data_IF_348378794312
#
_entry.id   IF_348378794312
#
_cell.length_a   1.000
_cell.length_b   1.000
_cell.length_c   1.000
_cell.angle_alpha   90.00
_cell.angle_beta   90.00
_cell.angle_gamma   90.00
#
_symmetry.space_group_name_H-M   'P 1'
#
loop_
_entity.id
_entity.type
_entity.pdbx_description
1 polymer ?
#
# COMPACT_ATOMS: atom_id res chain seq x y z
N UNK A 1 16.46 -13.91 1.31
CA UNK A 1 15.67 -14.14 -0.23
C UNK A 1 14.74 -13.11 -0.09
N UNK A 2 14.23 -12.03 -0.62
CA UNK A 2 13.03 -11.02 -0.80
C UNK A 2 11.60 -12.06 -1.25
N UNK A 3 10.82 -11.55 -0.83
CA UNK A 3 9.52 -12.35 -1.01
C UNK A 3 8.92 -11.21 -2.06
N UNK A 4 8.63 -11.75 -3.28
CA UNK A 4 7.99 -11.08 -3.90
C UNK A 4 6.17 -11.21 -3.84
N UNK A 5 5.82 -10.09 -3.86
CA UNK A 5 4.34 -9.71 -3.93
C UNK A 5 3.73 -9.29 -4.97
N UNK A 6 2.45 -9.14 -5.31
CA UNK A 6 1.37 -8.75 -5.85
C UNK A 6 0.75 -7.50 -5.40
N UNK A 7 0.64 -6.07 -5.61
CA UNK A 7 -0.32 -5.63 -5.50
C UNK A 7 -1.80 -5.20 -6.57
N UNK A 8 -2.74 -5.44 -5.44
CA UNK A 8 -3.95 -5.41 -5.95
C UNK A 8 -4.45 -3.79 -5.91
N UNK A 9 -4.32 -3.15 -6.98
CA UNK A 9 -5.18 -1.43 -6.43
C UNK A 9 -6.65 -1.65 -7.07
N UNK A 10 -7.34 -1.56 -6.02
CA UNK A 10 -8.79 -0.97 -5.78
C UNK A 10 -8.97 0.15 -6.25
N UNK A 11 -8.00 1.07 -7.14
CA UNK A 11 -8.81 2.06 -7.49
C UNK A 11 -8.88 2.31 -9.08
N UNK A 12 -8.07 0.65 -9.75
CA UNK A 12 -8.04 0.78 -11.03
C UNK A 12 -8.83 -0.34 -11.58
N UNK A 13 -9.57 -1.31 -10.37
CA UNK A 13 -10.55 -2.48 -10.87
C UNK A 13 -11.24 -2.57 -10.20
N UNK A 14 -12.74 -3.24 -10.93
CA UNK A 14 -13.85 -3.36 -10.27
C UNK A 14 -13.63 -4.91 -8.94
N UNK A 15 -14.33 -4.80 -8.11
CA UNK A 15 -13.75 -5.80 -7.05
C UNK A 15 -13.61 -7.40 -7.85
N UNK A 16 -14.10 -7.79 -8.64
CA UNK A 16 -14.74 -9.01 -9.37
C UNK A 16 -13.19 -9.07 -9.87
N UNK A 17 -12.56 -8.07 -10.75
CA UNK A 17 -11.72 -8.32 -11.47
C UNK A 17 -10.58 -8.49 -10.88
N UNK A 18 -10.27 -7.55 -10.00
CA UNK A 18 -9.25 -7.80 -8.73
C UNK A 18 -9.32 -8.88 -7.76
N UNK A 19 -10.33 -9.84 -7.71
CA UNK A 19 -10.05 -11.03 -7.10
C UNK A 19 -10.01 -12.17 -8.76
N UNK A 20 -9.78 -11.90 -9.27
CA UNK A 20 -9.64 -12.68 -10.51
C UNK A 20 -8.45 -12.73 -10.90
N UNK A 21 -7.75 -11.60 -10.44
CA UNK A 21 -6.10 -11.32 -10.66
C UNK A 21 -5.27 -11.88 -9.43
N UNK A 22 -5.89 -11.66 -8.48
CA UNK A 22 -5.43 -11.98 -7.01
C UNK A 22 -4.98 -13.52 -7.14
N UNK A 23 -5.69 -14.28 -7.37
CA UNK A 23 -6.18 -15.70 -7.99
C UNK A 23 -5.03 -15.93 -8.79
N UNK A 24 -4.85 -15.86 -9.97
CA UNK A 24 -4.37 -15.53 -11.10
C UNK A 24 -2.80 -15.08 -10.48
N UNK A 25 -2.32 -14.29 -9.47
CA UNK A 25 -1.54 -14.08 -9.06
C UNK A 25 -0.38 -15.08 -8.21
N UNK A 26 -1.03 -15.84 -6.98
CA UNK A 26 -0.94 -16.90 -6.72
C UNK A 26 -0.53 -17.96 -7.86
N UNK A 27 -1.65 -18.34 -8.72
CA UNK A 27 -0.98 -19.32 -9.75
C UNK A 27 0.12 -19.64 -10.52
N UNK A 28 0.24 -17.70 -10.73
CA UNK A 28 1.87 -17.74 -11.59
C UNK A 28 3.27 -17.40 -10.81
N UNK A 29 2.92 -17.55 -9.28
CA UNK A 29 4.07 -17.76 -8.66
C UNK A 29 4.18 -16.62 -7.68
N UNK A 30 3.44 -15.60 -7.33
CA UNK A 30 3.99 -14.52 -6.82
C UNK A 30 3.83 -15.23 -5.08
N UNK A 31 4.57 -14.81 -4.40
CA UNK A 31 4.96 -15.22 -3.08
C UNK A 31 3.43 -14.90 -1.71
N UNK A 32 2.80 -13.66 -2.06
CA UNK A 32 2.32 -13.10 -1.35
C UNK A 32 1.20 -11.45 -1.95
N UNK A 33 0.93 -10.91 -1.46
CA UNK A 33 0.20 -10.50 -1.88
C UNK A 33 -0.15 -8.59 -1.14
N UNK A 34 -0.54 -7.76 -1.32
CA UNK A 34 -1.35 -6.89 -0.91
C UNK A 34 -2.23 -5.64 -1.43
N UNK A 35 -3.17 -5.15 -1.11
CA UNK A 35 -3.95 -4.03 -1.19
C UNK A 35 -3.82 -2.83 -0.79
N UNK A 36 -4.29 -1.67 -1.69
CA UNK A 36 -4.83 -0.46 -1.35
C UNK A 36 -6.02 -0.28 -0.34
N UNK A 37 -6.86 0.90 0.34
CA UNK A 37 -7.76 1.28 1.37
C UNK A 37 -8.35 2.61 0.46
N UNK A 38 -8.67 2.94 -0.41
CA UNK A 38 -9.15 4.03 -0.71
C UNK A 38 -10.69 4.01 -1.21
N UNK A 39 -10.97 5.40 -0.88
CA UNK A 39 -12.76 5.58 -1.38
C UNK A 39 -12.70 6.11 -2.54
N UNK A 40 -12.01 7.01 -2.82
CA UNK A 40 -11.43 7.05 -4.42
C UNK A 40 -10.73 7.11 -5.03
N UNK A 41 -10.56 6.90 -6.63
CA UNK A 41 -9.70 6.78 -7.04
C UNK A 41 -8.86 8.29 -7.27
N UNK A 42 -7.60 8.11 -7.96
CA UNK A 42 -6.51 9.19 -8.26
C UNK A 42 -6.78 10.04 -9.10
N UNK A 43 -7.54 9.37 -9.71
CA UNK A 43 -7.95 10.27 -11.33
C UNK A 43 -9.72 9.46 -11.79
N UNK A 44 -10.09 9.92 -12.81
CA UNK A 44 -11.03 9.60 -13.35
C UNK A 44 -11.02 8.32 -14.60
N UNK A 45 -9.87 8.18 -14.77
CA UNK A 45 -9.19 6.95 -15.76
C UNK A 45 -9.06 5.58 -15.28
N UNK A 46 -8.77 6.00 -13.35
CA UNK A 46 -8.29 4.71 -13.33
C UNK A 46 -9.72 4.10 -12.58
N UNK A 47 -10.72 4.91 -12.11
CA UNK A 47 -12.22 4.68 -12.61
C UNK A 47 -13.27 3.82 -11.02
N UNK A 48 -12.80 2.96 -11.01
CA UNK A 48 -13.11 1.87 -9.40
C UNK A 48 -12.34 2.95 -7.62
N UNK A 49 -13.25 2.07 -7.08
CA UNK A 49 -12.88 1.61 -5.59
C UNK A 49 -13.58 0.75 -4.62
N UNK A 50 -12.87 -0.37 -4.59
CA UNK A 50 -13.85 -1.45 -3.95
C UNK A 50 -13.38 -1.41 -2.62
N UNK A 51 -14.52 -1.40 -1.61
CA UNK A 51 -14.11 -1.43 -0.13
C UNK A 51 -13.13 -2.57 0.24
N UNK A 52 -11.85 -1.95 0.25
CA UNK A 52 -11.02 -3.25 0.80
C UNK A 52 -11.38 -4.12 1.74
N UNK A 53 -11.61 -3.75 3.14
CA UNK A 53 -11.85 -4.79 4.04
C UNK A 53 -12.92 -6.02 3.85
N UNK A 54 -14.02 -5.55 3.03
CA UNK A 54 -14.70 -6.64 2.99
C UNK A 54 -14.39 -7.07 1.55
N UNK A 55 -13.35 -6.78 0.60
CA UNK A 55 -13.15 -7.88 -0.90
C UNK A 55 -11.72 -8.67 -0.48
N UNK A 56 -10.95 -8.20 0.68
CA UNK A 56 -9.85 -8.96 1.70
C UNK A 56 -10.14 -10.44 1.93
N UNK A 57 -11.61 -9.53 2.78
CA UNK A 57 -12.10 -11.16 3.32
C UNK A 57 -12.53 -12.10 2.31
N UNK A 58 -12.70 -12.08 1.14
CA UNK A 58 -12.82 -12.87 -0.28
C UNK A 58 -11.17 -13.26 -0.92
N UNK A 59 -10.42 -12.24 -0.90
CA UNK A 59 -9.52 -12.55 -1.51
C UNK A 59 -8.61 -13.61 -0.33
N UNK A 60 -8.26 -13.31 0.43
CA UNK A 60 -7.66 -14.65 1.61
C UNK A 60 -8.58 -15.63 1.84
N UNK A 61 -9.90 -15.90 1.58
CA UNK A 61 -10.85 -16.96 1.24
C UNK A 61 -10.24 -17.83 0.32
N UNK A 62 -10.08 -17.36 -1.33
CA UNK A 62 -9.53 -17.61 -1.85
C UNK A 62 -8.67 -18.17 -2.56
N UNK A 63 -7.39 -17.66 -1.69
CA UNK A 63 -6.06 -18.09 -1.93
C UNK A 63 -5.54 -18.56 -0.63
N UNK A 64 -4.20 -19.00 -0.51
CA UNK A 64 -3.56 -19.31 0.42
C UNK A 64 -2.09 -18.38 0.81
N UNK A 65 -1.55 -17.50 -0.09
CA UNK A 65 -0.59 -16.47 0.41
C UNK A 65 -1.60 -15.45 1.50
N UNK A 66 -0.15 -14.91 2.01
CA UNK A 66 0.04 -13.86 2.85
C UNK A 66 -0.74 -12.58 2.15
N UNK A 67 -1.09 -11.71 3.31
CA UNK A 67 -2.06 -10.53 2.71
C UNK A 67 -1.70 -9.46 3.36
N UNK A 68 -1.49 -8.27 2.73
CA UNK A 68 -1.43 -6.66 3.57
C UNK A 68 -2.39 -5.75 2.96
N UNK A 69 -2.46 -4.94 3.79
CA UNK A 69 -3.60 -3.79 3.27
C UNK A 69 -2.56 -2.57 3.93
N UNK A 70 -2.92 -1.62 3.39
CA UNK A 70 -2.51 -0.14 3.47
C UNK A 70 -3.98 0.68 3.74
N UNK A 71 -4.24 1.27 4.55
CA UNK A 71 -5.37 1.62 5.23
C UNK A 71 -4.87 2.88 6.51
N UNK A 72 -5.64 3.60 6.93
CA UNK A 72 -5.80 5.15 7.43
C UNK A 72 -6.87 5.06 8.42
N UNK A 73 -6.71 4.82 9.19
CA UNK A 73 -7.54 4.68 10.92
C UNK A 73 -7.14 5.72 11.77
N UNK A 74 -8.30 6.26 12.07
CA UNK A 74 -8.69 7.88 12.57
C UNK A 74 -9.65 8.83 12.24
N UNK A 75 -10.19 8.65 10.81
CA UNK A 75 -10.81 9.66 10.47
C UNK A 75 -11.94 8.90 9.79
N UNK A 76 -11.94 8.28 8.50
CA UNK A 76 -13.05 7.26 7.47
C UNK A 76 -12.90 6.30 8.62
N UNK A 77 -11.98 5.68 9.31
CA UNK A 77 -12.24 4.39 9.77
C UNK A 77 -11.73 4.45 11.20
N UNK A 78 -13.26 4.84 12.23
CA UNK A 78 -12.61 4.59 13.73
C UNK A 78 -11.73 3.16 14.20
N UNK A 79 -10.68 3.82 14.87
CA UNK A 79 -9.50 2.64 15.22
C UNK A 79 -10.41 1.64 15.80
N UNK A 80 -11.74 1.78 16.26
CA UNK A 80 -12.03 0.53 17.46
C UNK A 80 -12.62 -0.67 15.96
N UNK A 81 -13.43 0.32 14.38
CA UNK A 81 -13.75 -0.77 13.98
C UNK A 81 -12.67 -0.91 13.19
N UNK A 82 -11.21 -0.56 12.61
CA UNK A 82 -10.49 -0.80 12.33
C UNK A 82 -9.72 -2.45 13.00
N UNK A 83 -9.37 -2.21 14.48
CA UNK A 83 -9.05 -3.05 15.43
C UNK A 83 -9.79 -4.47 14.98
N UNK A 84 -11.48 -4.34 15.20
CA UNK A 84 -12.20 -5.49 14.77
C UNK A 84 -12.14 -5.76 13.60
N UNK A 85 -12.26 -5.35 12.75
CA UNK A 85 -11.60 -5.29 11.40
C UNK A 85 -9.90 -7.04 11.39
N UNK A 86 -9.15 -6.20 11.53
CA UNK A 86 -7.90 -6.66 11.84
C UNK A 86 -8.52 -8.14 12.61
N UNK A 87 -8.66 -8.28 13.73
CA UNK A 87 -9.02 -9.25 14.80
C UNK A 87 -9.76 -10.19 13.72
N UNK A 88 -10.55 -9.74 13.35
CA UNK A 88 -11.51 -11.02 12.20
C UNK A 88 -10.84 -11.51 11.66
N UNK A 89 -10.12 -10.66 10.61
CA UNK A 89 -9.26 -11.60 9.16
C UNK A 89 -8.26 -12.35 9.91
N UNK A 90 -7.71 -11.60 10.77
CA UNK A 90 -6.54 -12.42 11.46
C UNK A 90 -7.17 -13.76 12.62
N UNK A 91 -8.25 -13.91 12.63
CA UNK A 91 -8.81 -15.07 13.20
C UNK A 91 -9.15 -15.86 12.43
N UNK A 92 -9.51 -15.47 11.21
CA UNK A 92 -10.20 -16.39 9.95
C UNK A 92 -9.11 -16.86 9.31
N UNK A 93 -7.75 -16.34 9.50
CA UNK A 93 -6.72 -16.62 8.43
C UNK A 93 -5.53 -16.52 8.95
N UNK A 94 -5.33 -17.22 10.15
CA UNK A 94 -4.06 -17.13 11.10
C UNK A 94 -3.05 -17.11 10.47
N UNK A 95 -1.83 -16.18 10.79
CA UNK A 95 -0.46 -15.95 10.37
C UNK A 95 -0.78 -15.39 9.00
N UNK A 96 -1.52 -15.26 8.29
CA UNK A 96 -1.71 -14.59 6.61
C UNK A 96 -2.06 -13.02 6.71
N UNK A 97 -1.82 -12.55 7.66
CA UNK A 97 -2.60 -11.28 7.15
C UNK A 97 -1.63 -9.90 8.44
N UNK A 98 -1.38 -8.92 7.95
CA UNK A 98 -0.61 -7.80 8.26
C UNK A 98 -1.44 -6.86 7.79
N UNK A 99 -1.60 -5.48 8.65
CA UNK A 99 -1.77 -4.19 8.44
C UNK A 99 -0.62 -2.97 8.50
N UNK A 100 -0.88 -1.94 7.06
CA UNK A 100 0.35 -1.04 7.27
C UNK A 100 -1.03 0.20 7.70
N UNK A 101 -0.55 1.03 8.26
CA UNK A 101 -1.11 2.15 9.33
C UNK A 101 -0.34 3.63 8.59
N UNK A 102 -1.51 4.01 7.51
CA UNK A 102 -0.56 5.08 7.34
C UNK A 102 -1.51 6.90 7.76
N UNK A 103 -1.27 7.73 7.38
CA UNK A 103 -1.76 9.00 8.40
C UNK A 103 -3.09 9.17 7.25
N UNK A 104 -3.21 8.84 6.51
CA UNK A 104 -4.34 9.11 5.12
C UNK A 104 -3.96 10.58 4.43
N UNK A 105 -5.10 10.62 3.32
CA UNK A 105 -5.36 11.69 2.63
C UNK A 105 -6.54 12.66 2.43
N UNK A 106 -6.48 13.77 2.03
CA UNK A 106 -7.72 14.24 1.96
C UNK A 106 -8.56 13.46 0.87
N UNK A 107 -8.14 13.13 -0.05
CA UNK A 107 -9.00 12.28 -1.19
C UNK A 107 -10.08 11.10 -0.43
N UNK A 108 -9.85 10.39 1.06
CA UNK A 108 -9.94 9.12 0.63
C UNK A 108 -10.95 9.71 2.22
N UNK A 109 -10.31 10.83 3.23
CA UNK A 109 -10.87 11.27 4.75
C UNK A 109 -11.63 12.28 4.53
N UNK A 110 -11.53 13.49 3.37
CA UNK A 110 -12.46 14.15 3.81
C UNK A 110 -14.49 14.31 3.64
N UNK A 111 -14.56 12.96 3.35
CA UNK A 111 -16.66 12.69 3.81
C UNK A 111 -16.89 12.54 4.83
N UNK A 112 -16.37 12.72 5.99
CA UNK A 112 -16.56 12.48 7.10
C UNK A 112 -16.85 13.74 7.51
N UNK A 113 -16.88 14.87 6.84
CA UNK A 113 -16.53 16.36 6.93
C UNK A 113 -16.06 16.96 8.26
N UNK A 114 -14.86 15.87 8.76
CA UNK A 114 -14.26 16.62 9.56
C UNK A 114 -13.08 17.75 9.65
N UNK A 115 -13.24 18.03 8.63
CA UNK A 115 -12.02 18.78 7.51
C UNK A 115 -10.39 17.58 7.28
N UNK A 116 -9.84 18.32 6.73
CA UNK A 116 -8.11 17.97 6.89
C UNK A 116 -7.31 18.78 7.97
N UNK A 117 -6.81 17.86 8.75
CA UNK A 117 -5.98 18.11 9.37
C UNK A 117 -4.53 18.35 9.19
N UNK A 118 -3.64 19.31 9.48
CA UNK A 118 -2.28 19.57 9.39
C UNK A 118 -1.84 18.11 9.43
N UNK A 119 -0.28 18.37 9.03
CA UNK A 119 0.97 16.57 9.32
C UNK A 119 0.61 16.48 10.36
N UNK A 120 1.66 17.38 11.33
CA UNK A 120 0.93 16.90 12.58
C UNK A 120 -0.29 16.29 13.51
N UNK A 121 -0.75 17.13 13.37
CA UNK A 121 -1.82 16.34 13.72
C UNK A 121 -2.69 14.99 13.22
N UNK A 122 -2.53 15.04 11.87
CA UNK A 122 -2.42 13.69 11.29
C UNK A 122 -1.32 12.26 12.00
N UNK A 123 -0.60 12.60 12.18
CA UNK A 123 0.34 11.49 12.90
C UNK A 123 0.52 11.87 14.09
N UNK A 124 -0.36 12.82 15.23
CA UNK A 124 -0.64 12.22 16.30
C UNK A 124 -1.93 11.12 16.34
N UNK A 125 -2.67 11.66 15.55
CA UNK A 125 -3.84 10.57 15.00
C UNK A 125 -3.91 9.69 14.85
N UNK A 126 -2.88 9.20 13.95
CA UNK A 126 -2.34 7.84 13.28
C UNK A 126 -1.94 6.81 14.59
N UNK A 127 -1.34 8.08 15.61
CA UNK A 127 -0.01 7.37 17.10
C UNK A 127 -1.27 6.56 17.78
N UNK A 128 -1.79 7.44 18.17
CA UNK A 128 -3.18 7.05 19.09
C UNK A 128 -3.98 6.00 18.59
N UNK A 129 -4.34 6.19 17.50
CA UNK A 129 -5.34 4.93 16.83
C UNK A 129 -4.44 3.54 16.68
N UNK A 130 -3.25 3.28 16.20
CA UNK A 130 -2.07 2.63 16.44
C UNK A 130 -2.41 2.10 17.99
N UNK A 131 -1.89 2.73 18.51
CA UNK A 131 -1.58 1.97 20.29
C UNK A 131 -2.82 1.70 20.55
N UNK A 132 -4.19 2.66 20.34
CA UNK A 132 -5.71 2.14 20.59
C UNK A 132 -6.10 0.43 20.11
N UNK A 133 -5.39 0.21 18.77
CA UNK A 133 -5.65 -0.56 17.69
C UNK A 133 -4.71 -2.09 18.28
N UNK A 134 -3.25 -1.66 18.73
CA UNK A 134 -2.68 -2.61 19.32
C UNK A 134 -3.19 -3.20 20.94
N UNK A 135 -4.10 -1.91 22.15
CA UNK A 135 -4.15 -2.39 22.89
C UNK A 135 -5.57 -3.89 22.78
N UNK A 136 -6.39 -2.83 21.84
CA UNK A 136 -7.82 -3.66 21.52
C UNK A 136 -7.50 -5.06 20.53
N UNK A 137 -6.69 -4.93 19.96
CA UNK A 137 -6.09 -6.29 19.70
C UNK A 137 -5.37 -7.38 20.82
N UNK A 138 -4.63 -6.89 21.93
CA UNK A 138 -4.20 -7.49 22.67
C UNK A 138 -5.14 -7.83 23.98
N UNK A 139 -6.96 -7.48 24.07
CA UNK A 139 -7.80 -7.37 24.46
C UNK A 139 -7.83 -6.63 25.78
N UNK A 140 -7.10 -5.64 25.47
CA UNK A 140 -7.21 -4.81 26.52
C UNK A 140 -8.69 -4.10 26.49
N UNK A 141 -9.05 -2.99 27.54
CA UNK A 141 -10.36 -2.36 27.57
C UNK A 141 -9.69 -0.51 27.41
N UNK A 142 -10.21 -0.24 26.39
CA UNK A 142 -9.25 0.90 26.00
C UNK A 142 -9.99 2.15 25.99
N UNK A 143 -9.25 3.34 26.53
CA UNK A 143 -10.01 4.60 26.71
C UNK A 143 -9.26 5.30 25.76
N UNK A 144 -9.28 6.19 25.32
CA UNK A 144 -8.41 7.28 24.43
C UNK A 144 -9.59 9.18 24.35
N UNK A 145 -9.15 10.08 24.83
CA UNK A 145 -9.44 11.30 24.77
C UNK A 145 -8.42 12.36 24.56
N UNK A 146 -8.29 12.25 23.05
CA UNK A 146 -6.92 12.74 22.00
C UNK A 146 -7.51 13.56 21.02
N UNK A 147 -6.58 13.34 20.00
CA UNK A 147 -6.77 13.49 18.76
C UNK A 147 -8.43 12.24 17.98
N UNK A 148 -8.33 10.86 18.85
CA UNK A 148 -9.33 9.91 18.35
C UNK A 148 -10.11 10.28 19.72
N UNK A 149 -11.22 9.88 20.18
CA UNK A 149 -12.41 9.00 21.13
C UNK A 149 -12.09 8.09 21.08
N UNK A 150 -11.80 7.29 21.87
CA UNK A 150 -12.13 6.14 22.38
C UNK A 150 -12.54 5.70 23.63
N UNK A 151 -13.82 5.15 23.88
CA UNK A 151 -14.75 5.07 24.86
C UNK A 151 -15.05 3.76 25.74
N UNK A 152 -14.44 3.36 26.51
CA UNK A 152 -14.66 1.45 27.45
C UNK A 152 -14.84 0.89 26.49
N UNK A 153 -13.69 0.81 24.81
CA UNK A 153 -14.22 -0.28 23.99
C UNK A 153 -13.26 -1.59 24.31
N UNK A 154 -13.77 -2.83 23.96
CA UNK A 154 -13.24 -4.06 23.29
C UNK A 154 -13.40 -4.76 22.71
N UNK A 155 -12.53 -5.48 21.90
CA UNK A 155 -12.78 -6.11 20.92
C UNK A 155 -12.58 -7.69 21.20
N UNK A 156 -13.91 -8.53 20.77
CA UNK A 156 -13.95 -9.51 21.55
C UNK A 156 -13.28 -10.61 20.47
N UNK A 157 -13.61 -10.48 19.39
CA UNK A 157 -12.56 -11.88 18.58
C UNK A 157 -11.65 -11.38 17.65
N UNK A 158 -10.51 -11.80 18.87
CA UNK A 158 -8.90 -11.57 18.55
C UNK A 158 -8.19 -12.39 18.05
N UNK A 159 -7.02 -12.52 17.40
CA UNK A 159 -6.16 -13.39 17.24
C UNK A 159 -5.77 -14.07 17.89
N UNK A 160 -4.78 -15.06 18.07
CA UNK A 160 -4.26 -15.66 18.45
C UNK A 160 -2.45 -15.41 18.66
N UNK A 161 -2.15 -15.21 17.88
CA UNK A 161 -1.22 -14.15 17.85
C UNK A 161 -0.67 -12.70 17.36
N UNK A 162 -0.33 -11.82 17.39
CA UNK A 162 0.16 -10.69 17.19
C UNK A 162 0.00 -10.11 16.12
N UNK A 163 -1.01 -9.57 15.71
CA UNK A 163 -0.94 -8.94 13.81
C UNK A 163 0.04 -7.64 13.97
N UNK A 164 1.03 -7.95 12.38
CA UNK A 164 1.75 -6.88 12.23
C UNK A 164 0.99 -6.21 12.44
N UNK A 165 1.23 -4.58 12.70
CA UNK A 165 1.21 -2.95 12.49
C UNK A 165 2.46 -2.40 11.86
N UNK A 166 2.49 -2.44 10.63
CA UNK A 166 3.35 -1.89 9.81
C UNK A 166 3.47 -0.32 9.39
N UNK A 167 4.19 0.44 9.77
CA UNK A 167 4.16 2.32 9.53
C UNK A 167 4.50 2.49 7.79
N UNK A 168 3.29 2.84 7.68
CA UNK A 168 3.53 3.73 6.00
C UNK A 168 4.19 5.12 6.33
N UNK A 169 4.94 5.02 5.35
CA UNK A 169 6.21 6.18 5.49
C UNK A 169 6.64 6.53 4.25
N UNK A 170 6.80 7.36 3.00
CA UNK A 170 6.88 7.90 1.64
C UNK A 170 8.28 8.98 2.23
N UNK A 171 8.92 9.33 3.07
CA UNK A 171 9.49 10.42 3.27
C UNK A 171 10.40 9.93 4.77
N UNK A 172 11.84 10.20 4.43
CA UNK A 172 13.33 9.77 5.31
C UNK A 172 12.78 10.29 7.01
N UNK A 173 11.87 11.58 7.04
CA UNK A 173 11.50 12.13 8.37
C UNK A 173 10.25 10.96 8.82
N UNK A 174 9.13 10.80 8.16
CA UNK A 174 8.57 9.72 8.25
C UNK A 174 8.56 8.35 8.97
N UNK A 175 9.57 7.67 7.89
CA UNK A 175 10.72 6.50 8.33
C UNK A 175 10.48 6.44 9.67
N UNK A 176 11.65 7.59 9.79
CA UNK A 176 12.32 7.73 10.91
C UNK A 176 11.36 7.66 12.75
N UNK A 177 9.84 8.30 12.17
CA UNK A 177 9.18 8.09 13.23
C UNK A 177 8.19 7.25 13.46
N UNK A 178 7.95 6.28 12.66
CA UNK A 178 7.12 5.02 12.29
C UNK A 178 8.24 3.88 13.03
N UNK A 179 9.73 4.18 12.76
CA UNK A 179 10.32 3.42 13.51
C UNK A 179 10.35 3.13 15.00
N UNK A 180 9.93 4.14 16.04
CA UNK A 180 9.40 4.05 17.45
C UNK A 180 7.93 3.34 17.73
N UNK A 181 7.10 3.21 16.99
CA UNK A 181 6.11 2.19 17.14
C UNK A 181 5.46 1.02 16.35
N UNK A 182 6.06 1.02 15.10
CA UNK A 182 5.94 0.00 14.34
C UNK A 182 6.49 -1.36 14.02
N UNK A 183 5.75 -2.41 13.98
CA UNK A 183 6.33 -3.55 13.75
C UNK A 183 6.97 -3.85 12.46
N UNK A 184 7.40 -2.88 11.77
CA UNK A 184 7.85 -2.86 10.02
C UNK A 184 7.81 -1.61 9.69
N UNK A 185 7.99 -1.58 8.52
CA UNK A 185 7.87 -0.29 7.51
C UNK A 185 7.76 -0.81 5.93
N UNK A 186 6.42 -0.10 5.79
CA UNK A 186 6.19 -0.05 3.99
C UNK A 186 6.60 1.60 3.90
N UNK A 187 7.10 1.42 2.50
CA UNK A 187 7.23 2.63 2.07
C UNK A 187 7.11 1.85 -0.07
N UNK A 188 6.99 3.16 -0.86
CA UNK A 188 6.39 2.91 -2.64
C UNK A 188 7.85 4.07 -3.02
N UNK A 189 8.38 3.37 -3.83
CA UNK A 189 8.88 4.48 -5.25
C UNK A 189 9.71 3.98 -6.17
N UNK A 190 10.07 4.56 -7.03
CA UNK A 190 10.52 4.47 -8.27
C UNK A 190 12.13 5.17 -8.20
N UNK A 191 12.85 5.32 -7.08
CA UNK A 191 13.90 6.10 -7.48
C UNK A 191 14.90 5.09 -6.22
N UNK A 192 16.04 4.59 -6.63
CA UNK A 192 16.57 3.70 -5.99
C UNK A 192 17.07 4.77 -4.81
N UNK A 193 18.07 5.80 -4.60
CA UNK A 193 18.38 7.10 -3.71
C UNK A 193 17.26 7.00 -3.02
N UNK A 194 16.04 7.65 -3.29
CA UNK A 194 15.09 7.97 -1.89
C UNK A 194 14.64 6.73 -1.06
N UNK A 195 14.47 5.46 -1.95
CA UNK A 195 14.19 4.29 -1.31
C UNK A 195 15.11 3.74 -0.33
N UNK A 196 16.66 3.84 -0.58
CA UNK A 196 17.64 3.76 0.47
C UNK A 196 17.75 4.49 1.69
N UNK A 197 17.09 5.93 1.01
CA UNK A 197 17.07 6.56 2.61
C UNK A 197 16.32 6.37 3.29
N UNK A 198 14.76 6.25 2.66
CA UNK A 198 13.64 5.69 3.63
C UNK A 198 14.03 5.03 4.59
N UNK A 199 14.92 3.51 4.00
CA UNK A 199 14.97 2.40 4.72
C UNK A 199 16.26 2.92 5.67
N UNK A 200 17.23 3.57 5.35
CA UNK A 200 18.13 4.12 6.35
C UNK A 200 17.72 4.71 7.65
N UNK A 201 17.52 5.72 7.12
CA UNK A 201 16.01 6.38 8.61
C UNK A 201 15.57 5.55 9.22
N UNK A 202 14.89 4.82 8.84
CA UNK A 202 14.33 3.81 10.02
C UNK A 202 15.09 3.25 10.72
N UNK A 203 16.07 2.61 10.24
CA UNK A 203 17.34 1.56 10.73
C UNK A 203 17.49 2.17 11.75
N UNK A 204 17.81 3.25 11.18
CA UNK A 204 19.25 4.45 12.32
C UNK A 204 17.98 4.99 13.14
N UNK A 205 16.71 5.22 13.25
CA UNK A 205 15.90 5.39 14.30
C UNK A 205 15.23 4.47 14.96
N UNK A 206 16.16 3.33 14.94
CA UNK A 206 16.25 1.86 15.52
C UNK A 206 14.74 1.18 14.94
N UNK A 207 14.43 0.98 14.25
CA UNK A 207 13.48 -0.18 13.41
C UNK A 207 13.92 -1.27 12.57
N UNK A 208 13.55 -2.16 13.59
CA UNK A 208 14.18 -3.76 13.26
C UNK A 208 13.21 -4.36 12.64
N UNK A 209 11.87 -4.19 12.52
CA UNK A 209 11.04 -5.02 11.71
C UNK A 209 10.88 -5.03 10.08
N UNK A 210 10.48 -6.48 9.55
CA UNK A 210 10.96 -6.07 8.20
C UNK A 210 10.09 -5.03 7.53
N UNK A 211 11.19 -4.58 6.15
CA UNK A 211 10.66 -3.46 5.74
C UNK A 211 10.22 -4.16 4.30
N UNK A 212 9.65 -3.41 3.62
CA UNK A 212 8.56 -3.50 2.72
C UNK A 212 8.87 -2.43 1.75
N UNK A 213 8.72 -2.56 0.23
CA UNK A 213 9.20 -1.63 -0.90
C UNK A 213 7.77 -1.90 -1.84
N UNK A 214 6.70 -0.72 -1.92
CA UNK A 214 5.90 -0.94 -3.07
C UNK A 214 6.08 -0.19 -4.57
N UNK A 215 6.39 -1.20 -5.48
CA UNK A 215 7.05 -0.94 -6.90
C UNK A 215 6.12 -0.75 -8.27
N UNK A 216 5.70 0.67 -8.50
CA UNK A 216 4.76 0.88 -10.12
C UNK A 216 5.80 0.22 -10.76
N UNK A 217 4.80 -0.34 -11.93
CA UNK A 217 5.34 -0.81 -13.08
C UNK A 217 5.30 -0.71 -14.09
N UNK A 218 5.27 -0.21 -15.33
CA UNK A 218 4.80 -0.40 -16.86
C UNK A 218 5.15 -1.44 -17.86
N UNK A 219 4.90 -2.64 -17.65
CA UNK A 219 5.32 -3.34 -18.66
C UNK A 219 4.59 -3.51 -19.84
N UNK A 220 4.93 -2.93 -21.02
CA UNK A 220 4.41 -2.94 -22.41
C UNK A 220 5.16 -4.26 -23.58
N UNK A 221 4.65 -4.15 -24.28
CA UNK A 221 5.25 -4.95 -25.68
C UNK A 221 6.21 -4.34 -26.15
N UNK A 222 5.92 -2.34 -26.08
CA UNK A 222 7.20 -1.80 -26.55
C UNK A 222 7.31 -0.24 -25.56
N UNK A 223 8.16 0.26 -25.80
CA UNK A 223 8.82 0.84 -24.34
C UNK A 223 7.26 2.50 -24.74
N UNK A 224 6.98 3.10 -25.39
CA UNK A 224 5.87 3.54 -25.98
C UNK A 224 4.78 3.04 -25.77
N UNK A 225 4.22 1.89 -25.60
CA UNK A 225 2.96 1.26 -24.84
C UNK A 225 3.35 1.35 -23.40
N UNK A 226 4.58 0.82 -23.07
CA UNK A 226 4.30 1.02 -21.58
C UNK A 226 4.46 2.51 -21.23
N UNK A 227 5.17 3.03 -21.65
CA UNK A 227 4.87 4.68 -21.39
C UNK A 227 2.81 5.37 -21.74
N UNK A 228 2.69 5.06 -22.59
CA UNK A 228 1.13 5.65 -22.91
C UNK A 228 0.25 5.16 -21.62
N UNK A 229 0.49 3.52 -21.34
CA UNK A 229 -0.14 3.18 -20.36
C UNK A 229 0.27 4.03 -19.14
N UNK A 230 1.35 4.23 -18.53
CA UNK A 230 1.79 4.86 -17.62
C UNK A 230 0.72 6.33 -17.49
N UNK A 231 1.07 6.89 -18.63
CA UNK A 231 0.58 8.06 -18.81
C UNK A 231 -1.11 8.44 -18.64
N UNK A 232 -1.73 7.35 -18.91
CA UNK A 232 -3.27 7.37 -19.03
C UNK A 232 -3.59 6.93 -17.53
N UNK A 233 -3.18 5.89 -16.72
CA UNK A 233 -3.39 5.64 -15.54
C UNK A 233 -3.12 6.08 -14.39
N UNK A 234 -1.57 6.65 -14.31
CA UNK A 234 -0.86 7.16 -13.80
C UNK A 234 -0.37 8.56 -13.43
N UNK A 235 -1.05 9.45 -14.39
CA UNK A 235 -0.80 11.24 -14.26
C UNK A 235 -1.25 11.69 -13.34
N UNK A 236 -1.82 11.56 -12.41
CA UNK A 236 -1.91 12.08 -10.63
C UNK A 236 -0.01 12.30 -10.84
N UNK A 237 0.72 11.54 -10.31
CA UNK A 237 2.27 11.71 -10.13
C UNK A 237 2.39 12.92 -10.70
N UNK A 238 1.90 13.55 -11.62
CA UNK A 238 2.45 15.24 -12.20
C UNK A 238 1.89 15.88 -11.50
N UNK A 239 1.25 15.51 -9.84
CA UNK A 239 0.57 16.92 -8.75
C UNK A 239 1.86 17.01 -8.59
N UNK A 240 1.88 18.57 -8.11
CA UNK A 240 3.02 19.24 -7.14
C UNK A 240 3.09 17.99 -5.87
N UNK A 241 4.06 18.05 -5.16
CA UNK A 241 4.71 17.37 -3.78
C UNK A 241 3.74 17.45 -3.03
N UNK A 242 3.28 18.99 -2.32
CA UNK A 242 2.78 19.68 -1.54
C UNK A 242 1.19 19.86 -1.54
N UNK A 243 0.82 19.28 -2.49
CA UNK A 243 -0.99 18.69 -2.94
C UNK A 243 -1.29 17.42 -2.74
N UNK A 244 -0.19 16.84 -2.90
CA UNK A 244 -0.47 15.65 -3.19
C UNK A 244 -1.60 14.44 -2.29
N UNK A 245 -1.38 14.99 -0.92
CA UNK A 245 -1.93 14.45 -0.04
C UNK A 245 -3.27 15.81 0.03
N UNK A 246 -3.35 16.27 -0.03
CA UNK A 246 -3.96 17.72 0.24
C UNK A 246 -5.88 17.98 -0.68
N UNK A 247 -5.22 17.31 -1.99
CA UNK A 247 -6.32 17.25 -2.58
C UNK A 247 -7.65 16.10 -2.28
N UNK A 248 -8.87 16.88 -2.59
CA UNK A 248 -10.21 16.08 -2.15
C UNK A 248 -11.07 15.30 -3.64
N UNK A 249 -10.71 15.52 -4.36
CA UNK A 249 -11.41 14.94 -5.59
C UNK A 249 -10.36 14.51 -6.64
N UNK A 250 -10.90 13.94 -7.18
CA UNK A 250 -9.78 13.07 -8.57
C UNK A 250 -9.89 14.04 -9.97
N UNK A 251 -10.84 15.08 -9.77
CA UNK A 251 -11.57 16.19 -10.44
C UNK A 251 -10.04 17.54 -10.12
N UNK A 252 -9.62 17.38 -9.52
CA UNK A 252 -8.65 18.64 -8.78
C UNK A 252 -7.43 17.68 -9.31
N UNK A 253 -6.92 16.58 -9.12
CA UNK A 253 -5.23 15.71 -10.01
C UNK A 253 -5.19 15.96 -11.17
N UNK A 254 -6.78 15.20 -11.52
CA UNK A 254 -6.51 15.86 -13.28
C UNK A 254 -6.36 16.73 -13.59
N UNK A 255 -6.56 18.29 -13.46
CA UNK A 255 -6.86 19.62 -13.55
C UNK A 255 -4.98 20.36 -13.01
N UNK A 256 -4.49 19.77 -11.85
CA UNK A 256 -3.72 20.18 -11.55
C UNK A 256 -2.22 19.68 -11.81
N UNK A 257 -2.16 18.37 -12.46
CA UNK A 257 -1.41 17.16 -12.75
C UNK A 257 -0.48 17.98 -13.87
N UNK A 258 1.11 18.30 -13.87
CA UNK A 258 2.07 18.23 -15.24
C UNK A 258 2.14 16.94 -15.32
N UNK A 259 1.86 15.97 -16.31
CA UNK A 259 2.24 14.74 -17.06
C UNK A 259 3.11 14.93 -17.37
N UNK A 260 4.71 14.68 -17.29
CA UNK A 260 5.85 14.80 -18.19
C UNK A 260 6.23 13.06 -17.95
N UNK A 261 7.33 13.08 -19.06
CA UNK A 261 7.59 11.97 -19.06
C UNK A 261 8.70 11.54 -18.16
N UNK A 262 9.31 12.24 -18.02
CA UNK A 262 10.19 12.51 -16.28
C UNK A 262 9.26 12.31 -15.50
N UNK A 263 8.40 13.04 -15.12
CA UNK A 263 7.33 12.87 -13.86
C UNK A 263 7.19 11.01 -13.78
N UNK A 264 6.63 10.46 -15.03
CA UNK A 264 5.87 9.23 -14.81
C UNK A 264 7.52 8.37 -14.99
N UNK A 265 8.87 8.46 -15.15
CA UNK A 265 10.18 7.86 -14.91
C UNK A 265 10.11 7.85 -13.50
N UNK A 266 10.23 9.12 -12.75
CA UNK A 266 10.19 9.25 -11.42
C UNK A 266 9.05 8.52 -10.46
N UNK A 267 8.35 8.20 -10.75
CA UNK A 267 7.04 7.10 -9.78
C UNK A 267 6.46 5.82 -10.43
N UNK A 268 7.01 5.48 -12.01
CA UNK A 268 6.64 4.52 -12.83
C UNK A 268 8.46 3.76 -13.20
N UNK A 269 8.48 2.43 -12.76
CA UNK A 269 9.34 1.70 -13.75
C UNK A 269 9.19 1.04 -14.90
N UNK A 270 9.16 2.38 -16.08
CA UNK A 270 8.36 1.67 -17.40
C UNK A 270 9.49 1.25 -17.98
N UNK A 271 9.20 -0.18 -18.74
CA UNK A 271 9.94 -0.81 -19.77
C UNK A 271 9.07 -1.76 -20.67
N UNK A 272 9.44 -2.29 -21.64
CA UNK A 272 9.11 -3.27 -22.69
C UNK A 272 10.00 -4.47 -22.37
N UNK A 273 11.22 -4.22 -21.58
CA UNK A 273 11.79 -5.71 -21.36
C UNK A 273 11.58 -6.13 -19.62
N UNK A 274 11.31 -7.07 -19.35
CA UNK A 274 11.16 -7.80 -18.10
C UNK A 274 12.71 -8.19 -17.58
N UNK A 275 13.35 -8.40 -18.35
CA UNK A 275 14.90 -8.46 -17.61
C UNK A 275 15.34 -6.83 -17.39
N UNK A 276 15.11 -6.07 -18.12
CA UNK A 276 15.58 -4.67 -17.77
C UNK A 276 14.72 -4.10 -16.28
N UNK A 277 13.64 -4.15 -16.25
CA UNK A 277 12.67 -3.89 -15.29
C UNK A 277 13.00 -4.82 -14.41
N UNK A 278 13.44 -6.16 -13.98
CA UNK A 278 13.77 -6.94 -13.22
C UNK A 278 14.99 -6.35 -12.70
N UNK A 279 16.07 -5.71 -13.50
CA UNK A 279 17.38 -5.28 -12.85
C UNK A 279 17.23 -4.10 -12.18
N UNK A 280 16.13 -3.41 -12.43
CA UNK A 280 15.88 -1.87 -11.65
C UNK A 280 15.02 -2.17 -10.43
N UNK A 281 14.41 -3.16 -10.58
CA UNK A 281 13.44 -4.11 -8.73
C UNK A 281 14.23 -4.18 -8.45
N UNK A 282 14.88 -4.45 -8.49
CA UNK A 282 16.30 -5.63 -7.84
C UNK A 282 17.10 -4.16 -7.17
N UNK A 283 17.30 -3.23 -7.42
CA UNK A 283 18.61 -2.09 -7.44
C UNK A 283 17.56 -1.22 -6.24
N UNK A 284 16.22 -1.25 -6.67
CA UNK A 284 15.38 -0.21 -6.00
C UNK A 284 14.98 -1.23 -4.67
N UNK A 285 14.97 -2.58 -4.42
CA UNK A 285 14.30 -3.32 -3.30
C UNK A 285 16.18 -3.92 -2.75
N UNK A 286 17.39 -3.63 -2.79
CA UNK A 286 18.20 -3.54 -1.62
C UNK A 286 18.04 -3.25 -0.03
N UNK A 287 18.14 -4.07 0.24
CA UNK A 287 17.70 -4.37 1.79
C UNK A 287 16.57 -3.70 2.21
N UNK A 288 15.60 -4.77 1.43
CA UNK A 288 13.97 -4.79 1.46
C UNK A 288 13.99 -6.42 1.97
N UNK A 289 13.25 -6.40 2.53
CA UNK A 289 13.21 -8.00 3.03
C UNK A 289 11.85 -8.78 2.16
N UNK A 290 10.83 -7.68 1.33
CA UNK A 290 9.66 -7.77 0.57
C UNK A 290 9.33 -6.85 -0.39
N UNK A 291 8.97 -6.94 -1.49
CA UNK A 291 8.93 -6.15 -2.89
C UNK A 291 7.83 -6.61 -3.44
N UNK A 292 6.58 -5.79 -3.24
CA UNK A 292 5.29 -5.69 -4.08
C UNK A 292 5.31 -4.74 -5.73
N UNK A 293 4.86 -5.48 -6.50
CA UNK A 293 4.50 -5.41 -7.66
C UNK A 293 3.57 -4.83 -8.16
N UNK A 294 3.29 -3.62 -8.54
CA UNK A 294 1.96 -3.04 -8.77
C UNK A 294 1.94 -2.75 -10.33
N UNK A 295 1.75 -2.83 -11.14
CA UNK A 295 1.24 -2.94 -12.74
C UNK A 295 0.02 -1.91 -12.52
N UNK A 296 0.38 -0.73 -13.11
CA UNK A 296 -0.10 0.66 -13.40
C UNK A 296 -1.53 0.15 -14.79
N UNK A 297 -1.25 -0.66 -15.08
CA UNK A 297 -2.02 -0.99 -16.43
C UNK A 297 -3.15 -2.03 -16.27
N UNK A 298 -4.25 -1.90 -16.88
CA UNK A 298 -6.05 -2.01 -16.45
C UNK A 298 -5.60 -3.71 -17.08
N UNK A 299 -4.35 -4.29 -18.01
CA UNK A 299 -4.95 -5.45 -18.45
C UNK A 299 -4.38 -6.29 -17.59
N UNK A 300 -4.68 -6.95 -16.28
CA UNK A 300 -3.83 -7.73 -15.52
C UNK A 300 -3.58 -8.93 -15.84
N UNK A 301 -4.42 -9.61 -16.50
CA UNK A 301 -4.20 -10.91 -16.85
C UNK A 301 -3.12 -11.12 -17.75
N UNK A 302 -2.61 -10.12 -18.67
CA UNK A 302 -1.47 -10.13 -19.69
C UNK A 302 -0.31 -10.14 -18.98
N UNK A 303 -0.27 -8.77 -17.50
CA UNK A 303 0.73 -8.82 -17.27
C UNK A 303 1.00 -9.96 -16.43
N UNK A 304 0.40 -10.51 -15.94
CA UNK A 304 0.59 -12.05 -15.01
C UNK A 304 0.89 -12.64 -15.87
N UNK A 305 0.91 -13.05 -17.03
CA UNK A 305 1.17 -13.87 -17.91
C UNK A 305 2.81 -13.58 -17.72
N UNK A 306 2.85 -12.36 -17.79
CA UNK A 306 4.14 -12.16 -18.91
C UNK A 306 5.00 -12.38 -17.37
N UNK A 307 4.76 -11.93 -16.26
CA UNK A 307 5.36 -12.70 -15.30
C UNK A 307 5.51 -13.62 -14.91
N UNK A 308 4.81 -14.59 -15.15
CA UNK A 308 5.29 -15.82 -15.01
C UNK A 308 5.82 -16.37 -16.17
N UNK A 309 6.44 -16.31 -17.08
CA UNK A 309 7.02 -16.37 -18.57
C UNK A 309 8.59 -15.84 -18.18
N UNK A 310 8.50 -14.21 -17.93
CA UNK A 310 9.41 -13.88 -18.31
C UNK A 310 9.86 -12.86 -17.10
N UNK A 311 9.33 -12.09 -16.24
CA UNK A 311 9.63 -11.20 -14.77
C UNK A 311 9.78 -12.14 -13.83
N UNK A 312 8.86 -12.90 -13.14
CA UNK A 312 9.12 -13.71 -11.72
C UNK A 312 10.74 -14.68 -11.74
N UNK A 313 10.89 -15.04 -13.22
CA UNK A 313 11.97 -15.84 -12.97
C UNK A 313 13.47 -14.62 -13.14
N UNK A 314 13.32 -13.53 -13.55
CA UNK A 314 14.60 -12.64 -13.58
C UNK A 314 14.67 -11.95 -12.57
N UNK A 315 13.41 -11.34 -11.48
CA UNK A 315 13.15 -11.13 -10.36
C UNK A 315 13.94 -12.66 -9.47
N UNK A 316 13.49 -13.24 -9.56
CA UNK A 316 14.34 -14.28 -8.37
C UNK A 316 15.80 -14.64 -8.43
N UNK A 317 16.50 -14.45 -9.97
CA UNK A 317 17.64 -14.50 -10.26
C UNK A 317 18.37 -13.05 -9.74
N UNK A 318 17.61 -12.01 -9.86
CA UNK A 318 18.39 -11.01 -9.61
C UNK A 318 18.22 -10.13 -7.91
N UNK A 319 17.40 -11.19 -7.09
CA UNK A 319 16.97 -10.82 -5.49
C UNK A 319 17.36 -12.33 -5.03
#
# INVERSE_FOLDING_TARGET
>A
MVAIGFHASHEQHSPRELLAAVRLAEAVGFDEAMCSDHLAPWTRAQGHSGHAWSWLGAALASTTMPFGLVTAPGQRYHPVIAAQAIGTLAQMFPDRFWAALGSGEALNEHVTGDGWPDKPRRQRRLRESADAIRGLLAGERVDVSGEIVVHDARVWSRPEAPVPLVGAAVSAETAAWVADWADGLITVGADPEGTAEVLARYRDAGGRGPARLQVHVSLGRTDDEALAVARDQWAHCGVPAELMWELENPEDYERLAEVTDEALHQDVVISASASAMADRIAALAEGFDHVYIHHVGKDQATFLRRCENELLPALRRAL
#
